data_IF_942468874123
#
_entry.id   IF_942468874123
#
_cell.length_a   1.000
_cell.length_b   1.000
_cell.length_c   1.000
_cell.angle_alpha   90.00
_cell.angle_beta   90.00
_cell.angle_gamma   90.00
#
_symmetry.space_group_name_H-M   'P 1'
#
loop_
_entity.id
_entity.type
_entity.pdbx_description
1 polymer ?
#
# COMPACT_ATOMS: atom_id res chain seq x y z
N UNK A 1 -12.09 -19.09 8.91
CA UNK A 1 -11.35 -18.66 9.70
C UNK A 1 -12.35 -17.23 10.64
N UNK A 2 -12.15 -17.50 11.86
CA UNK A 2 -13.13 -16.71 12.87
C UNK A 2 -12.80 -14.74 12.74
N UNK A 3 -14.22 -14.47 12.10
CA UNK A 3 -14.29 -12.91 12.22
C UNK A 3 -13.82 -12.14 13.31
N UNK A 4 -13.48 -13.12 14.51
CA UNK A 4 -12.97 -12.46 15.62
C UNK A 4 -11.40 -12.46 15.15
N UNK A 5 -10.90 -13.17 14.62
CA UNK A 5 -9.09 -13.33 14.54
C UNK A 5 -8.97 -12.67 13.45
N UNK A 6 -9.97 -12.10 12.27
CA UNK A 6 -9.41 -11.70 11.16
C UNK A 6 -9.74 -9.68 11.60
N UNK A 7 -10.28 -9.49 13.03
CA UNK A 7 -10.47 -8.07 13.83
C UNK A 7 -9.58 -7.64 14.34
N UNK A 8 -9.11 -8.70 15.12
CA UNK A 8 -7.42 -8.97 15.50
C UNK A 8 -6.73 -8.38 15.18
N UNK A 9 -6.37 -9.17 13.86
CA UNK A 9 -5.29 -9.47 13.08
C UNK A 9 -5.20 -7.54 12.37
N UNK A 10 -6.48 -7.09 12.22
CA UNK A 10 -6.74 -5.72 11.70
C UNK A 10 -6.35 -5.22 12.42
N UNK A 11 -6.79 -5.12 14.29
CA UNK A 11 -6.31 -4.56 14.88
C UNK A 11 -4.92 -4.59 15.42
N UNK A 12 -4.28 -5.24 15.42
CA UNK A 12 -3.19 -5.04 15.80
C UNK A 12 -2.11 -4.36 14.63
N UNK A 13 -2.65 -4.96 13.66
CA UNK A 13 -1.72 -4.05 12.13
C UNK A 13 -1.98 -2.83 12.17
N UNK A 14 -3.44 -2.01 12.51
CA UNK A 14 -3.62 -0.55 12.86
C UNK A 14 -2.84 -0.11 13.97
N UNK A 15 -2.33 -0.79 15.06
CA UNK A 15 -1.98 -0.50 16.08
C UNK A 15 -0.40 -0.47 16.10
N UNK A 16 0.07 -1.12 14.99
CA UNK A 16 2.04 -0.88 14.99
C UNK A 16 1.75 0.03 13.99
N UNK A 17 0.99 -0.11 12.64
CA UNK A 17 1.19 1.33 12.14
C UNK A 17 1.12 2.48 12.90
N UNK A 18 -0.24 3.25 13.94
CA UNK A 18 -0.30 3.98 14.33
C UNK A 18 1.17 4.35 15.35
N UNK A 19 1.51 3.46 16.47
CA UNK A 19 2.56 3.69 16.89
C UNK A 19 4.03 3.74 15.86
N UNK A 20 4.37 3.58 14.91
CA UNK A 20 5.46 3.68 13.89
C UNK A 20 5.81 4.86 12.90
N UNK A 21 5.11 5.95 13.26
CA UNK A 21 4.74 6.96 12.95
C UNK A 21 5.31 8.08 13.38
N UNK A 22 7.19 7.60 13.16
CA UNK A 22 7.95 8.97 13.91
C UNK A 22 7.87 9.91 12.73
N UNK A 23 7.91 11.30 13.23
CA UNK A 23 7.97 12.74 13.07
C UNK A 23 8.89 12.79 11.26
N UNK A 24 10.31 11.89 11.72
CA UNK A 24 10.72 11.73 10.12
C UNK A 24 10.71 10.65 9.41
N UNK A 25 9.69 10.11 9.92
CA UNK A 25 8.96 8.76 9.12
C UNK A 25 7.70 10.06 8.05
N UNK A 26 6.99 10.73 9.02
CA UNK A 26 5.78 11.09 8.50
C UNK A 26 6.12 12.06 7.39
N UNK A 27 7.50 12.87 6.89
CA UNK A 27 8.34 13.73 6.17
C UNK A 27 8.37 12.96 5.05
N UNK A 28 8.97 11.87 5.14
CA UNK A 28 9.48 10.81 4.12
C UNK A 28 8.08 10.16 3.44
N UNK A 29 7.39 9.91 4.30
CA UNK A 29 5.98 9.32 3.77
C UNK A 29 5.11 10.30 3.21
N UNK A 30 5.07 11.81 3.44
CA UNK A 30 4.43 12.70 2.37
C UNK A 30 5.19 13.01 1.22
N UNK A 31 6.34 12.46 0.82
CA UNK A 31 7.18 13.06 -0.53
C UNK A 31 6.82 11.43 -0.99
N UNK A 32 7.06 10.21 -0.46
CA UNK A 32 6.54 9.21 -1.12
C UNK A 32 5.19 8.96 -1.96
N UNK A 33 4.15 9.21 -0.76
CA UNK A 33 2.83 8.71 -1.40
C UNK A 33 2.36 9.46 -2.87
N UNK A 34 2.80 10.90 -2.79
CA UNK A 34 2.07 11.20 -4.47
C UNK A 34 2.71 10.60 -5.57
N UNK A 35 4.43 10.02 -5.21
CA UNK A 35 5.11 9.53 -6.79
C UNK A 35 4.66 7.85 -6.56
N UNK A 36 4.04 7.33 -5.58
CA UNK A 36 3.72 6.30 -5.58
C UNK A 36 1.89 5.87 -6.40
N UNK A 37 1.42 7.17 -6.14
CA UNK A 37 -0.08 7.54 -7.00
C UNK A 37 0.45 7.96 -8.47
N UNK A 38 0.99 8.51 -8.93
CA UNK A 38 1.87 8.91 -9.98
C UNK A 38 1.87 7.77 -10.57
N UNK A 39 2.67 7.08 -10.06
CA UNK A 39 3.26 5.12 -10.40
C UNK A 39 2.14 3.96 -10.99
N UNK A 40 1.35 4.24 -10.08
CA UNK A 40 -0.12 3.38 -9.86
C UNK A 40 -0.74 3.89 -11.07
N UNK A 41 -0.89 5.24 -10.85
CA UNK A 41 -2.03 5.86 -12.21
C UNK A 41 -1.17 5.73 -13.66
N UNK A 42 0.38 6.12 -13.84
CA UNK A 42 0.79 6.00 -15.09
C UNK A 42 0.67 4.43 -15.55
N UNK A 43 0.41 3.36 -14.60
CA UNK A 43 1.04 1.97 -14.85
C UNK A 43 -0.85 1.64 -15.44
N UNK A 44 -1.79 2.81 -15.21
CA UNK A 44 -3.06 1.84 -15.52
C UNK A 44 -3.87 0.75 -15.07
N UNK A 45 -2.79 -0.20 -13.68
CA UNK A 45 -2.79 -1.00 -13.46
C UNK A 45 -2.60 -1.72 -12.19
N UNK A 46 -2.20 -2.93 -12.41
CA UNK A 46 -2.01 -3.45 -10.72
C UNK A 46 -0.29 -3.86 -11.10
N UNK A 47 0.28 -2.93 -9.98
CA UNK A 47 1.81 -3.47 -10.07
C UNK A 47 2.18 -4.31 -8.89
N UNK A 48 3.11 -4.77 -8.63
CA UNK A 48 4.10 -5.88 -7.46
C UNK A 48 4.78 -4.42 -6.81
N UNK A 49 4.70 -4.74 -5.54
CA UNK A 49 5.56 -4.45 -4.45
C UNK A 49 7.42 -3.98 -5.48
N UNK A 50 7.99 -5.57 -5.60
CA UNK A 50 9.07 -4.88 -6.85
C UNK A 50 8.84 -3.89 -7.49
N UNK A 51 7.81 -4.07 -8.39
CA UNK A 51 7.72 -3.34 -9.45
C UNK A 51 7.95 -1.77 -9.07
N UNK A 52 6.79 -1.41 -8.27
CA UNK A 52 6.26 -0.09 -7.62
C UNK A 52 7.34 0.39 -7.23
N UNK A 53 8.17 -0.37 -6.08
CA UNK A 53 9.37 0.39 -5.77
C UNK A 53 10.61 0.62 -6.89
N UNK A 54 11.18 -0.16 -7.69
CA UNK A 54 11.83 0.31 -8.95
C UNK A 54 11.22 1.81 -9.62
N UNK A 55 10.25 1.72 -10.14
CA UNK A 55 9.32 2.60 -10.77
C UNK A 55 9.44 3.78 -9.68
N UNK A 56 9.52 3.86 -8.90
CA UNK A 56 9.81 4.94 -7.93
C UNK A 56 11.18 5.63 -7.81
N UNK A 57 11.89 4.66 -8.67
CA UNK A 57 13.41 5.13 -8.17
C UNK A 57 14.17 4.46 -7.37
N UNK A 58 13.84 3.58 -6.76
CA UNK A 58 14.79 3.18 -5.15
C UNK A 58 14.84 1.65 -6.16
N UNK A 59 16.02 1.26 -4.95
CA UNK A 59 16.90 0.02 -5.12
C UNK A 59 15.80 -0.73 -4.36
N UNK A 60 15.46 -2.75 -5.47
CA UNK A 60 14.95 -3.20 -4.67
C UNK A 60 15.21 -4.01 -3.45
N UNK A 61 15.05 -3.83 -2.61
CA UNK A 61 15.81 -4.37 -1.09
C UNK A 61 14.53 -4.10 0.05
N UNK A 62 14.81 -5.31 0.76
CA UNK A 62 13.70 -5.64 1.55
C UNK A 62 13.80 -3.78 3.01
N UNK A 63 14.70 -3.34 3.17
CA UNK A 63 14.53 -1.67 3.78
C UNK A 63 13.47 -0.72 2.64
N UNK A 64 13.81 -0.86 1.60
CA UNK A 64 12.95 0.17 0.51
C UNK A 64 11.56 -0.30 0.34
N UNK A 65 11.40 -1.93 -0.11
CA UNK A 65 10.22 -2.42 0.11
C UNK A 65 9.21 -1.70 1.65
N UNK A 66 9.91 -1.90 2.63
CA UNK A 66 9.20 -1.54 4.12
C UNK A 66 9.02 -0.19 3.89
N UNK A 67 9.71 0.89 3.53
CA UNK A 67 8.93 2.16 3.52
C UNK A 67 8.16 2.43 2.02
N UNK A 68 8.16 1.70 1.29
CA UNK A 68 6.75 1.62 0.39
C UNK A 68 5.29 1.26 1.33
N UNK A 69 5.49 0.30 1.82
CA UNK A 69 4.24 -0.73 2.65
C UNK A 69 4.29 0.87 3.64
N UNK A 70 4.98 0.82 4.11
CA UNK A 70 4.91 2.22 5.11
C UNK A 70 3.78 3.44 4.33
N UNK A 71 4.40 3.58 3.39
CA UNK A 71 3.71 4.94 2.64
C UNK A 71 1.94 4.38 1.51
N UNK A 72 2.15 3.29 1.62
CA UNK A 72 0.62 2.74 0.99
C UNK A 72 0.08 2.24 2.06
N UNK A 73 0.30 2.08 2.67
CA UNK A 73 -0.73 1.76 4.19
C UNK A 73 -1.77 2.34 4.72
N UNK A 74 -1.53 3.79 4.98
CA UNK A 74 -2.37 4.81 4.92
C UNK A 74 -3.38 5.48 3.67
N UNK A 75 -3.32 4.71 2.25
CA UNK A 75 -3.72 5.06 1.11
C UNK A 75 -4.67 3.52 0.88
N UNK A 76 -4.41 2.78 1.62
CA UNK A 76 -5.20 1.36 1.44
C UNK A 76 -6.05 1.39 2.36
N UNK A 77 -5.86 2.27 3.66
CA UNK A 77 -6.68 2.31 4.95
C UNK A 77 -7.94 3.51 4.43
N UNK A 78 -7.32 4.58 3.51
CA UNK A 78 -8.33 5.48 2.96
C UNK A 78 -9.36 4.93 1.52
N UNK A 79 -9.03 3.64 1.20
CA UNK A 79 -9.41 3.34 0.36
C UNK A 79 -9.12 4.34 -1.07
N UNK A 80 -8.04 4.39 -1.03
CA UNK A 80 -6.88 5.04 -2.47
C UNK A 80 -6.60 3.79 -2.96
N UNK A 81 -6.36 2.99 -2.59
CA UNK A 81 -5.47 1.68 -3.31
C UNK A 81 -5.42 0.20 -2.76
N UNK A 82 -6.27 -0.43 -3.71
CA UNK A 82 -6.27 -1.97 -3.49
C UNK A 82 -5.41 -2.71 -3.30
N UNK A 83 -4.87 -3.18 -1.79
CA UNK A 83 -3.84 -3.90 -2.36
C UNK A 83 -4.37 -5.87 -2.34
N UNK A 84 -3.94 -6.36 -2.73
CA UNK A 84 -4.27 -7.74 -2.61
C UNK A 84 -2.96 -8.74 -2.55
N UNK A 85 -3.11 -9.44 -1.74
CA UNK A 85 -2.21 -10.33 -1.40
C UNK A 85 -2.24 -12.04 -2.40
N UNK A 86 -1.39 -12.57 -2.66
CA UNK A 86 -1.52 -13.61 -3.27
C UNK A 86 -1.98 -14.77 -2.28
N UNK A 87 -3.22 -15.88 -2.70
CA UNK A 87 -3.93 -16.67 -1.31
C UNK A 87 -3.15 -17.70 -1.37
N UNK A 88 -1.51 -18.15 -2.44
CA UNK A 88 -0.46 -19.10 -3.12
C UNK A 88 0.78 -18.08 -2.24
N UNK A 89 0.90 -17.48 -1.38
CA UNK A 89 1.83 -16.66 -1.04
C UNK A 89 2.33 -17.55 0.50
N UNK A 90 3.49 -18.01 -0.44
CA UNK A 90 4.64 -18.55 1.09
C UNK A 90 5.37 -16.99 1.89
N UNK A 91 5.74 -17.45 3.11
CA UNK A 91 6.12 -16.38 4.14
C UNK A 91 7.27 -15.55 3.28
N UNK A 92 8.04 -16.06 2.41
CA UNK A 92 9.07 -15.81 2.07
C UNK A 92 8.90 -15.06 0.60
N UNK A 93 7.67 -15.06 -0.28
CA UNK A 93 7.40 -14.57 -1.66
C UNK A 93 6.54 -13.66 -1.30
N UNK A 94 5.69 -13.50 -0.37
CA UNK A 94 4.22 -12.94 0.16
C UNK A 94 4.86 -11.15 -0.17
N UNK A 95 5.66 -10.65 0.21
CA UNK A 95 6.41 -9.50 -0.46
C UNK A 95 6.78 -9.22 -1.60
N UNK A 96 6.51 -10.50 -2.84
CA UNK A 96 7.12 -10.30 -4.40
C UNK A 96 5.41 -10.46 -4.85
N UNK A 97 4.54 -11.22 -4.39
CA UNK A 97 3.37 -11.26 -4.80
C UNK A 97 2.58 -10.49 -4.32
N UNK A 98 2.62 -9.55 -3.75
CA UNK A 98 1.71 -8.71 -3.18
C UNK A 98 1.92 -7.30 -3.82
N UNK A 99 0.14 -7.26 -4.40
CA UNK A 99 -0.25 -6.09 -5.78
C UNK A 99 -0.71 -4.97 -4.87
N UNK A 100 -0.75 -4.05 -5.80
CA UNK A 100 -0.89 -2.60 -5.64
C UNK A 100 -2.25 -2.55 -6.82
N UNK A 101 -3.17 -1.42 -6.77
CA UNK A 101 -4.00 -1.15 -7.58
C UNK A 101 -5.06 0.32 -7.49
N UNK A 102 -4.65 1.75 -8.02
CA UNK A 102 -5.49 2.70 -7.59
C UNK A 102 -6.75 2.34 -7.94
N UNK A 103 -7.63 2.44 -6.82
CA UNK A 103 -9.17 2.65 -7.15
C UNK A 103 -9.39 3.48 -8.08
N UNK A 104 -9.70 3.57 -9.14
CA UNK A 104 -10.30 4.04 -9.81
C UNK A 104 -11.25 4.63 -10.11
N UNK A 105 -11.38 6.24 -9.94
CA UNK A 105 -12.27 6.82 -9.25
C UNK A 105 -13.13 7.22 -10.41
N UNK A 106 -14.28 6.32 -10.16
CA UNK A 106 -15.79 6.52 -10.99
C UNK A 106 -16.93 6.33 -9.96
N UNK A 107 -16.43 7.58 -8.44
CA UNK A 107 -17.04 7.91 -7.98
C UNK A 107 -17.28 9.73 -7.69
N UNK A 108 -16.91 10.10 -8.43
CA UNK A 108 -17.07 11.80 -8.37
C UNK A 108 -18.02 12.20 -9.48
N UNK A 109 -18.97 11.94 -10.08
CA UNK A 109 -20.07 12.62 -11.31
C UNK A 109 -21.31 12.51 -11.21
N UNK A 110 -21.47 12.35 -10.19
CA UNK A 110 -23.68 11.53 -9.91
C UNK A 110 -23.80 12.84 -8.18
N UNK A 111 -23.32 13.73 -8.86
CA UNK A 111 -24.23 15.17 -8.16
C UNK A 111 -23.94 16.36 -8.28
N UNK A 112 -24.38 16.56 -9.80
CA UNK A 112 -24.50 17.46 -10.14
C UNK A 112 -26.25 17.61 -11.04
N UNK A 113 -27.57 17.42 -10.19
CA UNK A 113 -28.70 18.12 -10.78
C UNK A 113 -29.33 18.31 -9.52
#
# INVERSE_FOLDING_TARGET
MDPITTKMIQFVWELVIHKMVDRRTDRRRKKLEPLILQELEAAGGVLTLPELVKRIGLKDSFYNRGKVLEAVAPMVSRGEVIETDSPNATITNRLNLRKYRLVTRTYKNVSSA
#
